data_IF_004432077669
#
_entry.id   IF_004432077669
#
_cell.length_a   1.000
_cell.length_b   1.000
_cell.length_c   1.000
_cell.angle_alpha   90.00
_cell.angle_beta   90.00
_cell.angle_gamma   90.00
#
_symmetry.space_group_name_H-M   'P 1'
#
loop_
_entity.id
_entity.type
_entity.pdbx_description
1 polymer ?
#
# COMPACT_ATOMS: atom_id res chain seq x y z
N UNK A 1 -2.04 -5.82 17.60
CA UNK A 1 -2.01 -5.16 16.04
C UNK A 1 -1.24 -6.00 15.52
N UNK A 2 -2.21 -7.01 14.25
CA UNK A 2 -1.92 -7.91 13.39
C UNK A 2 -1.15 -7.96 11.86
N UNK A 3 -1.50 -6.25 11.49
CA UNK A 3 -0.93 -5.99 10.15
C UNK A 3 0.76 -5.44 10.21
N UNK A 4 0.91 -5.01 10.94
CA UNK A 4 2.67 -4.94 11.13
C UNK A 4 3.25 -6.40 10.83
N UNK A 5 3.09 -7.24 11.70
CA UNK A 5 3.46 -8.65 11.83
C UNK A 5 4.07 -9.61 10.04
N UNK A 6 2.33 -9.21 9.83
CA UNK A 6 2.12 -9.66 8.28
C UNK A 6 3.47 -9.03 6.71
N UNK A 7 3.30 -7.83 7.72
CA UNK A 7 4.04 -7.15 6.68
C UNK A 7 5.40 -6.75 6.89
N UNK A 8 6.06 -7.41 7.74
CA UNK A 8 7.19 -8.03 8.26
C UNK A 8 7.91 -9.45 7.46
N UNK A 9 6.31 -10.33 7.37
CA UNK A 9 6.85 -11.59 6.94
C UNK A 9 7.05 -11.50 5.17
N UNK A 10 6.16 -10.54 4.51
CA UNK A 10 6.36 -9.83 2.87
C UNK A 10 7.98 -9.56 2.73
N UNK A 11 8.27 -8.54 4.28
CA UNK A 11 9.76 -8.33 3.60
C UNK A 11 10.70 -9.27 4.14
N UNK A 12 10.58 -10.16 4.71
CA UNK A 12 11.42 -11.53 5.31
C UNK A 12 11.56 -12.18 3.83
N UNK A 13 10.02 -12.59 2.92
CA UNK A 13 10.15 -13.41 2.01
C UNK A 13 10.63 -13.07 1.06
N UNK A 14 10.69 -11.68 0.32
CA UNK A 14 11.41 -10.40 -0.55
C UNK A 14 12.84 -10.52 0.09
N UNK A 15 13.49 -11.54 0.72
CA UNK A 15 14.61 -11.66 0.85
C UNK A 15 15.28 -10.15 1.30
N UNK A 16 14.08 -9.00 2.25
CA UNK A 16 15.17 -8.14 2.58
C UNK A 16 15.45 -7.08 1.45
N UNK A 17 14.83 -7.03 0.36
CA UNK A 17 15.18 -6.48 -0.92
C UNK A 17 13.61 -5.39 -0.85
N UNK A 18 13.23 -5.27 0.26
CA UNK A 18 11.80 -4.28 0.24
C UNK A 18 12.11 -3.13 1.51
N UNK A 19 11.20 -2.38 1.88
CA UNK A 19 11.35 -1.62 2.99
C UNK A 19 10.37 -1.51 3.17
N UNK A 20 10.08 -0.98 4.64
CA UNK A 20 8.39 -0.75 4.82
C UNK A 20 8.44 0.57 6.31
N UNK A 21 7.49 1.38 6.01
CA UNK A 21 7.63 2.32 6.43
C UNK A 21 6.37 2.53 7.15
N UNK A 22 6.26 2.67 8.68
CA UNK A 22 5.13 3.34 9.58
C UNK A 22 4.48 4.14 9.85
N UNK A 23 3.11 4.63 9.64
CA UNK A 23 3.22 5.48 10.34
C UNK A 23 3.54 7.32 9.83
N UNK A 24 4.24 7.07 8.65
CA UNK A 24 4.72 8.47 7.84
C UNK A 24 3.87 8.97 6.79
N UNK A 25 4.32 10.87 7.02
CA UNK A 25 3.55 11.35 5.82
C UNK A 25 4.25 11.31 4.60
N UNK A 26 2.87 11.31 3.48
CA UNK A 26 3.67 11.17 2.13
C UNK A 26 2.89 12.23 1.33
N UNK A 27 3.65 12.99 1.29
CA UNK A 27 3.38 14.82 0.58
C UNK A 27 3.59 14.81 -0.57
N UNK A 28 3.36 14.47 -1.41
CA UNK A 28 3.53 14.08 -3.16
C UNK A 28 3.45 15.21 -3.64
N UNK A 29 1.95 15.86 -4.04
CA UNK A 29 1.53 17.09 -4.71
C UNK A 29 0.63 18.14 -3.61
N UNK A 30 1.29 18.58 -3.15
CA UNK A 30 0.16 19.31 -2.19
C UNK A 30 -1.12 20.44 -2.30
N UNK A 31 -0.71 20.63 -3.88
CA UNK A 31 -1.65 21.47 -4.88
C UNK A 31 -2.61 20.70 -5.09
N UNK A 32 -2.68 19.37 -5.26
CA UNK A 32 -3.70 18.15 -5.68
C UNK A 32 -4.36 18.11 -4.73
N UNK A 33 -3.92 18.19 -3.36
CA UNK A 33 -4.57 17.62 -1.92
C UNK A 33 -3.69 16.09 -2.05
N UNK A 34 -2.68 15.49 -2.26
CA UNK A 34 -1.96 14.36 -2.13
C UNK A 34 -1.31 14.28 -1.39
N UNK A 35 -1.41 15.06 -0.18
CA UNK A 35 -0.49 14.98 1.11
C UNK A 35 -1.04 14.58 2.37
N UNK A 36 -0.36 14.10 3.03
CA UNK A 36 -1.10 13.55 4.64
C UNK A 36 -0.49 11.98 4.83
N UNK A 37 -1.03 11.54 5.80
CA UNK A 37 -0.45 10.54 6.42
C UNK A 37 -1.14 9.02 6.13
N UNK A 38 0.18 8.09 5.78
CA UNK A 38 -0.16 6.60 5.66
C UNK A 38 0.13 6.08 6.32
N UNK A 39 -0.63 4.89 6.79
CA UNK A 39 -0.34 3.94 8.03
C UNK A 39 1.24 2.87 7.45
N UNK A 40 0.33 2.60 6.36
CA UNK A 40 2.15 1.90 5.72
C UNK A 40 2.22 2.06 4.34
N UNK A 41 3.72 1.98 3.68
CA UNK A 41 4.01 2.06 2.65
C UNK A 41 5.13 0.86 2.52
N UNK A 42 5.24 0.44 1.37
CA UNK A 42 6.20 -0.57 1.17
C UNK A 42 6.92 0.27 -0.39
N UNK A 43 7.95 0.24 -0.19
CA UNK A 43 9.02 0.69 -0.99
C UNK A 43 9.98 -0.83 -1.69
N UNK A 44 9.67 -1.03 -2.80
CA UNK A 44 10.52 -1.78 -3.68
C UNK A 44 12.32 -1.42 -3.53
N UNK A 45 12.93 -1.33 -2.49
CA UNK A 45 14.27 -0.43 -2.02
C UNK A 45 14.67 -1.25 -0.62
N UNK A 46 16.26 -1.71 -0.54
CA UNK A 46 17.02 -1.82 0.37
C UNK A 46 16.57 -0.68 1.52
N UNK A 47 16.50 0.78 1.46
CA UNK A 47 16.69 1.48 1.74
C UNK A 47 15.96 1.84 2.84
N UNK A 48 15.75 2.20 4.12
CA UNK A 48 14.76 2.15 5.66
C UNK A 48 14.72 3.37 6.07
N UNK A 49 15.72 4.85 5.53
CA UNK A 49 15.20 6.15 5.84
C UNK A 49 14.94 6.69 5.02
N UNK A 50 14.37 6.48 4.03
CA UNK A 50 13.95 7.15 2.97
C UNK A 50 13.00 6.50 1.73
N UNK A 51 11.92 6.61 1.71
CA UNK A 51 11.05 5.93 0.78
C UNK A 51 11.18 6.42 -0.67
N UNK A 52 11.69 5.37 -1.84
CA UNK A 52 12.33 5.40 -2.99
C UNK A 52 11.34 4.86 -4.10
N UNK A 53 11.15 4.89 -5.12
CA UNK A 53 9.91 4.55 -6.38
C UNK A 53 10.81 2.85 -6.48
N UNK A 54 9.85 1.49 -6.23
CA UNK A 54 7.97 2.05 -6.62
C UNK A 54 8.00 1.72 -4.88
N UNK A 55 6.70 2.21 -4.52
CA UNK A 55 6.06 2.02 -3.45
C UNK A 55 4.50 1.64 -3.97
N UNK A 56 4.06 0.74 -2.95
CA UNK A 56 2.57 0.18 -2.69
C UNK A 56 1.98 0.76 -1.41
N UNK A 57 0.75 1.01 -1.29
CA UNK A 57 0.12 1.74 -0.16
C UNK A 57 -0.85 0.81 0.67
N UNK A 58 -1.25 1.06 2.03
CA UNK A 58 -1.95 -0.15 2.88
C UNK A 58 -1.90 0.82 3.94
N UNK A 59 -3.43 1.06 3.88
CA UNK A 59 -4.04 1.79 4.63
C UNK A 59 -5.04 0.77 5.55
N UNK A 60 -4.64 1.16 7.38
CA UNK A 60 -5.32 0.39 8.02
C UNK A 60 -6.95 1.45 7.86
N UNK A 61 -8.05 0.29 8.35
CA UNK A 61 -9.05 1.13 8.66
C UNK A 61 -9.48 1.63 10.22
N UNK A 62 -9.96 2.78 10.11
CA UNK A 62 -10.08 3.20 11.16
C UNK A 62 -11.45 2.90 11.70
N UNK A 63 -12.07 2.59 12.46
CA UNK A 63 -13.07 1.98 13.55
C UNK A 63 -13.78 0.58 12.80
N UNK A 64 -13.19 -0.27 12.17
CA UNK A 64 -13.56 -1.14 11.16
C UNK A 64 -14.18 -1.18 10.29
N UNK A 65 -14.08 0.24 9.29
CA UNK A 65 -14.91 0.57 8.39
C UNK A 65 -13.64 0.35 7.27
N UNK A 66 -13.87 -0.09 6.73
CA UNK A 66 -13.10 -0.53 5.42
C UNK A 66 -13.96 0.49 3.93
N UNK A 67 -14.98 0.33 4.04
CA UNK A 67 -15.18 1.72 3.17
C UNK A 67 -14.95 2.84 3.17
N UNK A 68 -14.23 3.72 4.27
CA UNK A 68 -14.02 4.89 4.45
C UNK A 68 -12.46 4.66 3.53
N UNK A 69 -12.07 3.79 4.33
CA UNK A 69 -10.60 3.73 3.58
C UNK A 69 -10.18 3.36 2.74
N UNK A 70 -11.09 3.16 1.54
CA UNK A 70 -10.96 3.06 0.31
C UNK A 70 -10.69 3.91 -0.42
N UNK A 71 -11.56 5.23 0.04
CA UNK A 71 -10.71 6.51 -0.68
C UNK A 71 -9.36 7.05 -0.37
N UNK A 72 -9.50 6.92 0.98
CA UNK A 72 -7.56 7.12 1.32
C UNK A 72 -6.97 6.45 0.45
N UNK A 73 -6.75 5.49 0.50
CA UNK A 73 -6.23 4.32 -0.19
C UNK A 73 -6.21 5.21 -1.73
N UNK A 74 -7.14 5.23 -2.64
CA UNK A 74 -7.37 5.33 -3.61
C UNK A 74 -6.10 6.82 -4.14
N UNK A 75 -6.40 7.75 -3.19
CA UNK A 75 -5.86 8.91 -3.41
C UNK A 75 -4.43 8.61 -2.55
N UNK A 76 -3.48 8.00 -2.04
CA UNK A 76 -2.64 7.57 -1.43
C UNK A 76 -1.79 7.26 -3.12
N UNK A 77 -3.03 6.13 -3.13
CA UNK A 77 -2.34 5.24 -4.73
C UNK A 77 -1.85 6.04 -5.68
N UNK A 78 -2.76 7.61 -5.47
CA UNK A 78 -2.39 8.42 -6.90
C UNK A 78 -1.12 8.99 -6.94
N UNK A 79 -1.03 9.72 -5.48
CA UNK A 79 0.12 9.67 -5.06
C UNK A 79 1.68 9.44 -4.97
N UNK A 80 0.83 8.06 -4.81
CA UNK A 80 2.31 6.58 -5.01
C UNK A 80 2.62 6.67 -6.57
N UNK A 81 1.84 7.13 -7.82
CA UNK A 81 2.08 6.77 -9.46
C UNK A 81 2.60 8.11 -9.60
N UNK A 82 1.97 9.34 -8.68
CA UNK A 82 3.12 10.63 -9.63
C UNK A 82 4.64 10.61 -8.91
N UNK A 83 4.72 10.15 -7.38
CA UNK A 83 5.77 9.85 -6.60
C UNK A 83 6.92 9.04 -7.51
N UNK A 84 5.97 7.92 -8.12
CA UNK A 84 6.72 6.77 -8.98
C UNK A 84 7.28 7.73 -10.25
N UNK A 85 6.72 8.17 -11.00
CA UNK A 85 6.98 9.07 -12.06
C UNK A 85 7.97 10.12 -12.04
N UNK A 86 7.82 10.64 -10.87
CA UNK A 86 9.31 11.44 -10.70
C UNK A 86 10.72 11.43 -10.67
N UNK A 87 10.23 9.79 -9.98
CA UNK A 87 11.53 9.52 -9.87
C UNK A 87 12.21 8.50 -11.10
N UNK A 88 11.33 8.65 -12.07
CA UNK A 88 11.55 8.14 -13.43
C UNK A 88 11.86 6.52 -13.52
N UNK A 89 10.48 5.91 -12.47
CA UNK A 89 10.15 4.88 -12.51
C UNK A 89 8.72 4.43 -12.63
N UNK A 90 8.50 4.93 -13.63
CA UNK A 90 6.61 4.97 -14.31
C UNK A 90 6.41 3.40 -14.35
N UNK A 91 5.90 2.82 -13.59
CA UNK A 91 4.91 1.48 -13.29
C UNK A 91 3.82 2.01 -13.70
N UNK A 92 3.31 0.89 -14.61
CA UNK A 92 1.76 1.29 -15.55
C UNK A 92 0.54 0.46 -14.15
N UNK A 93 1.24 0.20 -12.92
CA UNK A 93 0.39 -0.75 -12.16
C UNK A 93 0.60 -0.14 -10.35
N UNK A 94 -0.04 0.44 -9.86
CA UNK A 94 0.07 0.52 -8.21
C UNK A 94 -0.94 0.19 -7.44
N UNK A 95 -0.69 -0.93 -6.62
CA UNK A 95 -0.99 -2.10 -5.74
C UNK A 95 -1.54 -1.01 -4.68
N UNK A 96 -2.76 -1.47 -3.66
CA UNK A 96 -3.21 -1.06 -2.58
C UNK A 96 -3.85 -2.15 -1.89
N UNK A 97 -3.78 -1.78 -0.83
CA UNK A 97 -4.81 -2.08 0.30
C UNK A 97 -5.28 -1.99 1.23
N UNK A 98 -6.92 -2.14 2.31
CA UNK A 98 -7.23 -1.10 3.40
C UNK A 98 -7.66 -2.42 3.97
N UNK A 99 -7.15 -2.37 5.19
CA UNK A 99 -7.45 -3.50 6.61
C UNK A 99 -7.74 -2.94 7.79
N UNK A 100 -8.42 -3.91 8.26
CA UNK A 100 -8.46 -3.81 9.63
C UNK A 100 -7.91 -4.66 10.48
N UNK A 101 -6.65 -4.95 10.22
CA UNK A 101 -6.05 -6.46 10.67
C UNK A 101 -6.72 -7.66 10.05
N UNK A 102 -8.49 -7.98 10.42
CA UNK A 102 -9.13 -9.18 10.50
C UNK A 102 -9.38 -9.34 9.00
N UNK A 103 -9.43 -8.01 8.37
CA UNK A 103 -10.03 -7.76 7.02
C UNK A 103 -9.20 -7.22 5.92
N UNK A 104 -8.98 -8.12 4.77
CA UNK A 104 -8.19 -7.27 3.87
C UNK A 104 -8.74 -7.00 2.41
N UNK A 105 -8.83 -5.84 2.18
CA UNK A 105 -9.64 -5.53 0.60
C UNK A 105 -8.78 -4.89 -0.57
N UNK A 106 -8.24 -5.41 -1.28
CA UNK A 106 -6.76 -4.65 -2.49
C UNK A 106 -8.11 -4.07 -3.68
N UNK A 107 -7.39 -3.27 -4.26
CA UNK A 107 -7.17 -2.14 -5.02
C UNK A 107 -5.70 -2.35 -5.70
N UNK A 108 -5.98 -1.77 -7.09
CA UNK A 108 -4.98 -1.44 -8.15
C UNK A 108 -5.73 -0.61 -8.89
N UNK A 109 -4.40 0.42 -9.35
CA UNK A 109 -4.80 1.73 -9.83
C UNK A 109 -3.74 1.39 -11.35
N UNK A 110 -4.10 1.20 -12.37
CA UNK A 110 -4.15 1.24 -13.74
C UNK A 110 -4.16 2.52 -14.38
N UNK A 111 -3.18 2.97 -14.82
CA UNK A 111 -3.23 4.88 -15.38
C UNK A 111 -4.23 5.75 -14.40
N UNK A 112 -5.50 5.23 -15.20
CA UNK A 112 -6.22 6.74 -14.59
C UNK A 112 -7.59 5.70 -13.95
N UNK A 113 -7.34 4.30 -13.89
CA UNK A 113 -8.92 3.58 -13.81
C UNK A 113 -8.39 2.76 -12.48
N UNK A 114 -9.05 2.83 -11.56
CA UNK A 114 -8.93 2.18 -10.08
C UNK A 114 -10.23 0.89 -10.25
N UNK A 115 -9.43 0.01 -9.96
CA UNK A 115 -9.79 -1.17 -9.80
C UNK A 115 -9.96 -2.02 -8.10
N UNK A 116 -11.31 -2.01 -7.62
CA UNK A 116 -11.44 -2.28 -6.34
C UNK A 116 -11.60 -4.23 -6.49
N UNK A 117 -11.04 -4.90 -6.26
CA UNK A 117 -11.73 -6.39 -5.47
C UNK A 117 -12.79 -6.29 -4.67
N UNK A 118 -13.77 -6.97 -5.36
CA UNK A 118 -15.13 -7.03 -4.53
C UNK A 118 -14.96 -8.05 -3.44
N UNK A 119 -14.06 -8.89 -3.66
CA UNK A 119 -13.86 -10.24 -2.29
C UNK A 119 -13.06 -9.89 -1.31
N UNK A 120 -14.08 -9.95 0.20
CA UNK A 120 -12.98 -9.46 1.20
C UNK A 120 -12.08 -10.82 2.03
N UNK A 121 -11.11 -10.63 2.18
CA UNK A 121 -9.89 -11.48 2.63
C UNK A 121 -10.17 -11.62 4.38
N UNK A 122 -10.38 -12.84 4.80
CA UNK A 122 -10.38 -12.89 6.20
C UNK A 122 -9.04 -13.41 6.87
N UNK A 123 -8.43 -12.93 7.78
CA UNK A 123 -7.31 -13.12 8.32
C UNK A 123 -6.87 -14.85 8.73
N UNK A 124 -8.00 -15.63 8.65
CA UNK A 124 -7.94 -16.69 8.15
C UNK A 124 -7.34 -17.11 6.73
N UNK A 125 -7.25 -16.41 5.96
CA UNK A 125 -7.28 -16.83 4.49
C UNK A 125 -5.65 -16.26 4.42
N UNK A 126 -4.80 -16.08 5.63
CA UNK A 126 -3.69 -16.01 5.72
C UNK A 126 -2.55 -15.66 4.55
N UNK A 127 -2.40 -17.00 3.86
CA UNK A 127 -1.49 -18.16 2.67
C UNK A 127 -2.03 -17.14 1.60
N UNK A 128 -3.55 -16.31 0.92
CA UNK A 128 -4.30 -15.67 0.13
C UNK A 128 -3.26 -14.51 0.00
N UNK A 129 -3.57 -13.69 1.17
CA UNK A 129 -3.44 -12.20 1.47
C UNK A 129 -1.88 -12.08 1.59
N UNK A 130 -1.14 -12.65 1.77
CA UNK A 130 0.69 -12.82 1.94
C UNK A 130 0.89 -13.37 0.51
N UNK A 131 -0.06 -14.07 -0.95
CA UNK A 131 0.27 -14.48 -1.87
C UNK A 131 0.11 -13.37 -2.89
N UNK A 132 -0.99 -12.95 -2.30
CA UNK A 132 -1.80 -11.20 -2.92
C UNK A 132 -0.19 -10.16 -2.70
N UNK A 133 -0.29 -10.03 -1.49
CA UNK A 133 0.76 -9.16 -0.55
C UNK A 133 2.15 -8.71 -1.37
N UNK A 134 2.68 -10.01 -1.52
CA UNK A 134 3.91 -10.49 -2.48
C UNK A 134 4.10 -10.43 -3.85
N UNK A 135 3.17 -10.33 -4.90
CA UNK A 135 2.50 -10.59 -5.88
C UNK A 135 2.94 -9.32 -6.18
N UNK A 136 2.57 -8.16 -5.36
CA UNK A 136 2.51 -6.48 -5.50
C UNK A 136 3.71 -5.85 -5.39
N UNK A 137 4.64 -6.64 -4.76
CA UNK A 137 6.06 -5.99 -4.37
C UNK A 137 7.68 -6.51 -5.31
#
# INVERSE_FOLDING_TARGET
MIILPILLEIRRRANYQISLFSGINFDVDIDKGLNGYCDFIISRSKEQLLINAPVIIIIEAKNENIKNGLGQCAGAMLAAQIFNQRENNDIPTIYGAVTTGDIWKFLKLELNNLFIDLKNYYIKELANILGILFQAV
#
